data_IF_979726348208
#
_entry.id   IF_979726348208
#
_cell.length_a   1.000
_cell.length_b   1.000
_cell.length_c   1.000
_cell.angle_alpha   90.00
_cell.angle_beta   90.00
_cell.angle_gamma   90.00
#
_symmetry.space_group_name_H-M   'P 1'
#
loop_
_entity.id
_entity.type
_entity.pdbx_description
1 polymer ?
#
# COMPACT_ATOMS: atom_id res chain seq x y z
N UNK A 1 0.11 -31.47 -8.70
CA UNK A 1 1.41 -30.82 -8.53
C UNK A 1 0.92 -29.53 -7.69
N UNK A 2 2.29 -29.93 -6.24
CA UNK A 2 2.42 -29.06 -5.90
C UNK A 2 3.27 -27.68 -5.96
N UNK A 3 2.25 -26.45 -5.97
CA UNK A 3 3.15 -25.60 -6.71
C UNK A 3 4.46 -25.26 -5.62
N UNK A 4 5.94 -24.72 -6.07
CA UNK A 4 6.80 -24.47 -4.94
C UNK A 4 6.53 -23.54 -4.55
N UNK A 5 6.10 -22.32 -4.75
CA UNK A 5 5.47 -20.84 -3.63
C UNK A 5 4.47 -21.00 -3.00
N UNK A 6 3.81 -22.46 -3.18
CA UNK A 6 2.73 -23.12 -2.10
C UNK A 6 3.04 -23.51 -1.19
N UNK A 7 4.20 -24.55 -0.95
CA UNK A 7 4.71 -25.39 -0.04
C UNK A 7 4.71 -24.45 1.57
N UNK A 8 3.93 -25.55 1.82
CA UNK A 8 2.74 -25.34 3.21
C UNK A 8 3.97 -25.68 4.81
N UNK A 9 5.22 -26.49 4.44
CA UNK A 9 5.94 -26.45 5.47
C UNK A 9 7.91 -25.45 4.80
N UNK A 10 7.51 -24.39 4.00
CA UNK A 10 8.13 -23.68 3.40
C UNK A 10 8.40 -22.68 4.64
N UNK A 11 9.79 -21.45 4.42
CA UNK A 11 9.77 -20.75 4.93
C UNK A 11 9.84 -19.89 4.06
N UNK A 12 9.12 -18.60 4.75
CA UNK A 12 8.80 -17.30 3.60
C UNK A 12 8.90 -16.16 4.19
N UNK A 13 9.77 -15.23 3.44
CA UNK A 13 9.56 -13.75 4.17
C UNK A 13 8.55 -13.10 3.86
N UNK A 14 8.22 -12.32 4.29
CA UNK A 14 7.20 -10.79 3.82
C UNK A 14 7.83 -10.27 2.70
N UNK A 15 7.59 -9.46 2.26
CA UNK A 15 8.65 -8.45 0.88
C UNK A 15 7.37 -7.40 0.86
N UNK A 16 7.92 -6.37 0.75
CA UNK A 16 6.82 -5.12 0.57
C UNK A 16 7.67 -4.26 -0.81
N UNK A 17 7.05 -3.50 -1.32
CA UNK A 17 7.68 -2.92 -2.74
C UNK A 17 7.10 -1.31 -2.37
N UNK A 18 7.70 -0.40 -3.22
CA UNK A 18 8.07 0.97 -3.39
C UNK A 18 6.21 1.54 -3.17
N UNK A 19 5.55 0.83 -3.62
CA UNK A 19 4.43 0.90 -3.79
C UNK A 19 2.97 0.38 -2.79
N UNK A 20 4.17 0.15 -1.18
CA UNK A 20 3.60 -0.47 -0.31
C UNK A 20 2.24 -1.88 -0.22
N UNK A 21 2.48 -2.09 -1.37
CA UNK A 21 1.98 -3.77 -1.91
C UNK A 21 2.79 -4.69 -1.11
N UNK A 22 2.03 -5.84 -0.25
CA UNK A 22 2.14 -7.07 0.25
C UNK A 22 2.90 -8.17 -0.43
N UNK A 23 3.83 -8.87 -0.62
CA UNK A 23 3.86 -10.44 -0.94
C UNK A 23 4.43 -11.25 0.14
N UNK A 24 4.14 -12.34 -0.33
CA UNK A 24 5.29 -13.48 0.61
C UNK A 24 6.13 -13.89 -0.47
N UNK A 25 7.41 -14.07 -0.26
CA UNK A 25 8.63 -14.54 -0.42
C UNK A 25 9.78 -15.84 -0.33
N UNK A 26 9.30 -16.63 -1.20
CA UNK A 26 10.42 -18.07 -0.60
C UNK A 26 11.74 -17.91 -0.17
N UNK A 27 12.09 -18.06 1.18
CA UNK A 27 13.43 -17.99 1.63
C UNK A 27 14.98 -18.63 0.62
N UNK A 28 14.63 -18.93 -0.18
CA UNK A 28 15.48 -20.15 -1.24
C UNK A 28 15.95 -19.31 -2.33
N UNK A 29 15.34 -18.58 -2.34
CA UNK A 29 14.74 -17.46 -3.68
C UNK A 29 15.54 -16.17 -3.00
N UNK A 30 16.86 -15.36 -3.79
CA UNK A 30 16.91 -13.94 -4.21
C UNK A 30 15.35 -13.08 -4.40
N UNK A 31 15.50 -12.00 -3.39
CA UNK A 31 14.20 -11.30 -3.21
C UNK A 31 14.73 -10.05 -4.51
N UNK A 32 13.62 -10.27 -5.50
CA UNK A 32 13.82 -9.59 -7.19
C UNK A 32 14.04 -7.83 -6.66
N UNK A 33 15.17 -7.53 -7.39
CA UNK A 33 14.74 -5.61 -7.06
C UNK A 33 13.81 -5.13 -7.37
N UNK A 34 13.90 -3.87 -6.12
CA UNK A 34 12.29 -3.38 -6.03
C UNK A 34 11.58 -3.70 -4.91
N UNK A 35 11.44 -5.10 -4.21
CA UNK A 35 11.48 -5.66 -3.24
C UNK A 35 12.17 -6.05 -1.88
N UNK A 36 11.66 -5.25 -0.42
CA UNK A 36 12.30 -5.50 0.46
C UNK A 36 11.63 -6.46 1.47
N UNK A 37 12.61 -7.16 1.83
CA UNK A 37 11.86 -8.43 2.62
C UNK A 37 12.10 -7.85 4.35
N UNK A 38 10.90 -7.84 5.16
CA UNK A 38 10.75 -7.28 6.59
C UNK A 38 10.28 -8.21 7.12
N UNK A 39 11.18 -7.94 8.32
CA UNK A 39 11.26 -9.24 9.65
C UNK A 39 11.97 -10.61 8.93
N UNK A 40 11.68 -11.37 9.96
CA UNK A 40 12.43 -12.96 10.00
C UNK A 40 11.60 -14.02 8.95
N UNK A 41 12.28 -15.04 8.93
CA UNK A 41 11.97 -16.08 7.95
C UNK A 41 10.33 -16.53 8.41
N UNK A 42 9.56 -16.91 8.34
CA UNK A 42 8.39 -17.34 8.84
C UNK A 42 7.17 -19.02 7.92
N UNK A 43 6.71 -19.73 8.83
CA UNK A 43 5.52 -20.69 7.60
C UNK A 43 4.57 -19.56 6.76
N UNK A 44 4.57 -19.96 5.78
CA UNK A 44 3.53 -19.34 5.35
C UNK A 44 2.27 -18.90 5.39
N UNK A 45 1.84 -19.16 7.07
CA UNK A 45 0.29 -18.85 7.32
C UNK A 45 0.23 -17.47 8.14
N UNK A 46 1.99 -17.78 8.92
CA UNK A 46 2.06 -16.64 9.58
C UNK A 46 2.69 -15.49 8.80
N UNK A 47 2.85 -15.45 7.61
CA UNK A 47 3.45 -14.38 6.64
C UNK A 47 2.10 -14.20 6.10
N UNK A 48 0.96 -14.93 5.75
CA UNK A 48 -0.44 -14.17 5.03
C UNK A 48 -0.90 -13.80 6.20
N UNK A 49 -0.92 -14.12 7.51
CA UNK A 49 -1.88 -13.75 8.44
C UNK A 49 -1.01 -11.93 8.90
N UNK A 50 0.26 -12.12 9.06
CA UNK A 50 1.12 -10.91 9.21
C UNK A 50 0.28 -9.69 8.46
N UNK A 51 0.16 -9.92 6.63
CA UNK A 51 -0.01 -9.63 5.54
C UNK A 51 -1.53 -9.38 5.84
N UNK A 52 -2.51 -9.83 5.83
CA UNK A 52 -4.04 -9.40 6.10
C UNK A 52 -4.09 -8.68 7.11
N UNK A 53 -3.25 -8.56 8.64
CA UNK A 53 -3.22 -7.86 9.65
C UNK A 53 -2.55 -5.95 9.05
N UNK A 54 -1.64 -5.97 8.37
CA UNK A 54 -0.78 -4.96 8.29
C UNK A 54 -1.61 -4.00 6.76
N UNK A 55 -2.26 -4.84 5.80
CA UNK A 55 -2.46 -4.30 4.46
C UNK A 55 -3.71 -3.63 4.63
N UNK A 56 -4.24 -3.11 5.80
CA UNK A 56 -5.81 -2.22 5.84
C UNK A 56 -6.54 -1.67 5.15
N UNK A 57 -5.30 -0.68 4.11
CA UNK A 57 -5.65 -0.68 2.52
C UNK A 57 -4.91 -0.62 1.78
N UNK A 58 -5.85 -1.21 0.72
CA UNK A 58 -5.44 -1.79 -0.23
C UNK A 58 -5.57 -1.07 -1.68
N UNK A 59 -5.70 0.30 -1.42
CA UNK A 59 -5.37 1.35 -2.10
C UNK A 59 -4.37 1.78 -2.49
N UNK A 60 -3.97 1.38 -3.55
CA UNK A 60 -2.52 1.99 -3.99
C UNK A 60 -2.17 3.51 -3.59
N UNK A 61 -0.84 3.68 -3.36
CA UNK A 61 -0.33 4.70 -2.66
C UNK A 61 -0.56 6.21 -3.60
N UNK A 62 -0.71 6.16 -4.84
CA UNK A 62 -0.88 6.91 -5.89
C UNK A 62 -2.62 7.23 -5.85
N UNK A 63 -3.36 6.67 -5.47
CA UNK A 63 -4.44 6.89 -6.12
C UNK A 63 -4.85 7.46 -4.43
N UNK A 64 -4.19 7.54 -3.16
CA UNK A 64 -4.15 7.78 -1.82
C UNK A 64 -3.88 9.57 -2.09
N UNK A 65 -2.95 9.26 -2.52
CA UNK A 65 -2.41 10.96 -2.64
C UNK A 65 -3.66 11.71 -3.66
N UNK A 66 -3.42 10.99 -4.96
CA UNK A 66 -4.62 11.78 -5.89
C UNK A 66 -5.96 12.10 -5.09
N UNK A 67 -6.36 11.42 -4.38
CA UNK A 67 -7.36 11.67 -3.48
C UNK A 67 -7.36 12.91 -2.26
N UNK A 68 -6.18 12.75 -2.08
CA UNK A 68 -6.01 14.04 -0.77
C UNK A 68 -5.83 15.37 -1.51
N UNK A 69 -4.68 15.32 -2.51
CA UNK A 69 -5.16 16.33 -3.13
C UNK A 69 -6.17 17.23 -3.86
N UNK A 70 -7.30 16.44 -4.39
CA UNK A 70 -8.74 16.43 -4.87
C UNK A 70 -9.85 17.22 -3.80
N UNK A 71 -9.39 16.46 -2.41
CA UNK A 71 -10.28 16.79 -1.46
C UNK A 71 -9.66 18.20 -0.28
N UNK A 72 -8.04 18.65 -0.80
CA UNK A 72 -7.42 19.98 -0.56
C UNK A 72 -8.34 21.18 -1.19
N UNK A 73 -8.10 20.59 -2.63
CA UNK A 73 -8.75 21.04 -3.55
C UNK A 73 -9.87 21.90 -3.88
N UNK A 74 -10.91 20.99 -3.23
CA UNK A 74 -12.76 21.17 -2.69
C UNK A 74 -12.31 21.75 -1.95
N UNK A 75 -11.62 22.02 -0.74
CA UNK A 75 -11.81 22.41 0.71
C UNK A 75 -11.40 23.92 0.15
N UNK A 76 -10.56 24.06 -0.55
CA UNK A 76 -9.75 25.40 -0.83
C UNK A 76 -10.45 26.66 -1.90
N UNK A 77 -11.55 25.96 -2.60
CA UNK A 77 -12.54 26.42 -3.34
C UNK A 77 -13.73 26.56 -2.84
N UNK A 78 -14.01 26.21 -2.00
CA UNK A 78 -15.26 26.59 -0.67
C UNK A 78 -14.90 27.88 0.08
N UNK A 79 -13.91 28.12 -0.02
CA UNK A 79 -13.66 29.03 1.10
C UNK A 79 -13.26 30.64 -0.28
N UNK A 80 -13.26 30.39 -1.01
CA UNK A 80 -13.11 31.55 -2.45
C UNK A 80 -14.45 32.12 -2.79
N UNK A 81 -15.52 32.45 -1.79
CA UNK A 81 -16.72 33.35 -2.60
C UNK A 81 -16.21 34.34 -2.81
N UNK A 82 -16.22 34.96 -4.09
CA UNK A 82 -15.90 36.20 -4.33
C UNK A 82 -17.28 37.08 -3.80
N UNK A 83 -16.60 38.02 -2.89
CA UNK A 83 -17.91 38.90 -2.50
C UNK A 83 -17.66 40.02 -3.58
N UNK A 84 -19.07 39.79 -4.43
CA UNK A 84 -19.28 40.73 -5.10
C UNK A 84 -19.38 41.97 -3.66
N UNK A 85 -18.59 42.73 -4.05
CA UNK A 85 -18.61 44.59 -3.66
C UNK A 85 -19.39 45.06 -4.66
N UNK A 86 -20.80 45.23 -4.11
CA UNK A 86 -21.51 46.19 -5.12
C UNK A 86 -21.00 47.64 -4.78
N UNK A 87 -19.99 48.18 -5.54
CA UNK A 87 -19.74 49.48 -5.51
C UNK A 87 -20.83 49.93 -6.27
N UNK A 88 -22.07 51.13 -6.17
CA UNK A 88 -23.27 52.02 -6.38
C UNK A 88 -22.37 52.38 -8.07
N UNK A 89 -23.65 52.22 -8.55
CA UNK A 89 -24.33 53.36 -9.17
C UNK A 89 -25.48 53.10 -10.17
#
# INVERSE_FOLDING_TARGET
MTNPFEDENGEYFVVVNDEEQYSIWPTFREVPAGWTAIGDPRPRQECLDFIERTWTDMRPKSLREQMERDAAERSARRVATPTKTSQEL
#
